data_IF_026597493500
#
_entry.id   IF_026597493500
#
_cell.length_a   1.000
_cell.length_b   1.000
_cell.length_c   1.000
_cell.angle_alpha   90.00
_cell.angle_beta   90.00
_cell.angle_gamma   90.00
#
_symmetry.space_group_name_H-M   'P 1'
#
loop_
_entity.id
_entity.type
_entity.pdbx_description
1 polymer ?
#
# COMPACT_ATOMS: atom_id res chain seq x y z
N UNK A 1 0.89 -2.50 5.83
CA UNK A 1 0.40 -1.39 6.61
C UNK A 1 -0.40 -0.67 5.86
N UNK A 2 -0.46 -1.08 4.76
CA UNK A 2 -1.96 -0.58 3.72
C UNK A 2 -3.08 -1.55 3.61
N UNK A 3 -4.16 -1.26 3.66
CA UNK A 3 -5.14 -2.33 3.54
C UNK A 3 -6.57 -2.05 2.95
N UNK A 4 -6.69 -2.32 1.87
CA UNK A 4 -8.76 -1.91 0.97
C UNK A 4 -9.97 -2.02 2.92
N UNK A 5 -10.05 -0.91 2.96
CA UNK A 5 -11.69 -1.03 3.80
C UNK A 5 -12.61 0.14 3.03
N UNK A 6 -13.46 -0.53 3.38
CA UNK A 6 -14.56 1.00 3.37
C UNK A 6 -14.69 1.77 1.68
N UNK A 7 -14.39 0.94 0.52
CA UNK A 7 -13.92 1.29 -0.96
C UNK A 7 -12.72 1.72 -1.34
N UNK A 8 -11.84 2.17 -0.22
CA UNK A 8 -10.27 3.13 -0.15
C UNK A 8 -9.32 1.86 0.42
N UNK A 9 -8.10 2.35 0.17
CA UNK A 9 -7.13 2.18 0.88
C UNK A 9 -6.53 3.16 2.04
N UNK A 10 -6.68 2.60 3.05
CA UNK A 10 -5.92 2.83 4.43
C UNK A 10 -5.02 2.77 4.81
N UNK A 11 -4.05 3.54 5.66
CA UNK A 11 -2.89 2.67 6.28
C UNK A 11 -3.38 2.55 7.59
N UNK A 12 -2.37 1.45 8.16
CA UNK A 12 -1.98 0.82 9.67
C UNK A 12 -1.10 1.12 9.96
N UNK A 13 -1.00 1.94 11.38
CA UNK A 13 0.33 2.49 11.73
C UNK A 13 1.08 1.15 12.68
N UNK A 14 0.31 0.76 12.99
CA UNK A 14 0.55 -0.48 14.14
C UNK A 14 1.31 -2.01 13.49
N UNK A 15 0.61 -1.84 11.83
CA UNK A 15 1.45 -3.21 11.24
C UNK A 15 2.76 -2.88 10.63
N UNK A 16 3.53 -1.44 10.52
CA UNK A 16 4.39 -0.74 9.68
C UNK A 16 5.75 -1.70 10.56
N UNK A 17 6.83 -1.67 9.80
CA UNK A 17 7.93 -2.21 10.39
C UNK A 17 8.97 -1.17 10.31
N UNK A 18 8.99 0.11 9.59
CA UNK A 18 9.66 0.92 9.15
C UNK A 18 10.23 2.56 10.67
N UNK A 19 11.07 1.80 11.55
CA UNK A 19 10.93 2.51 12.72
C UNK A 19 10.71 4.16 12.59
N UNK A 20 11.85 4.64 11.48
CA UNK A 20 11.45 6.04 11.22
C UNK A 20 10.18 6.87 11.15
N UNK A 21 8.97 5.57 10.12
CA UNK A 21 7.54 6.31 10.42
C UNK A 21 7.00 5.54 11.67
N UNK A 22 7.39 4.71 12.39
CA UNK A 22 7.09 4.98 14.10
C UNK A 22 7.51 5.96 15.15
N UNK A 23 8.31 6.95 15.20
CA UNK A 23 8.49 8.05 15.58
C UNK A 23 7.62 8.91 16.31
N UNK A 24 7.11 9.35 17.32
CA UNK A 24 6.50 10.06 17.72
C UNK A 24 6.35 11.91 16.96
N UNK A 25 7.45 11.88 16.07
CA UNK A 25 7.41 13.18 15.22
C UNK A 25 6.17 12.62 14.46
N UNK A 26 6.33 12.31 13.56
CA UNK A 26 5.35 11.66 12.57
C UNK A 26 3.89 11.64 13.17
N UNK A 27 3.37 12.88 12.70
CA UNK A 27 1.85 12.75 12.53
C UNK A 27 0.97 11.51 11.50
N UNK A 28 -0.38 11.28 12.42
CA UNK A 28 -1.10 10.12 11.49
C UNK A 28 -0.95 10.85 9.96
N UNK A 29 -1.13 11.60 9.72
CA UNK A 29 -1.46 12.60 8.30
C UNK A 29 -0.41 12.44 7.84
N UNK A 30 1.26 12.51 8.38
CA UNK A 30 2.20 12.28 7.45
C UNK A 30 2.54 10.82 7.22
N UNK A 31 2.07 9.92 8.22
CA UNK A 31 2.11 8.71 8.22
C UNK A 31 1.81 8.04 6.80
N UNK A 32 -0.06 8.49 6.62
CA UNK A 32 -0.50 8.60 5.45
C UNK A 32 -0.35 8.58 4.37
N UNK A 33 0.78 9.39 4.01
CA UNK A 33 1.21 10.53 3.03
C UNK A 33 2.69 9.63 2.65
N UNK A 34 3.24 9.10 3.64
CA UNK A 34 4.42 8.86 3.63
C UNK A 34 4.04 7.18 2.72
N UNK A 35 3.06 6.53 3.62
CA UNK A 35 3.16 5.27 3.25
C UNK A 35 2.68 5.56 1.48
N UNK A 36 2.09 6.12 1.00
CA UNK A 36 1.02 6.11 -0.05
C UNK A 36 2.31 6.70 -1.33
N UNK A 37 3.05 7.28 -0.75
CA UNK A 37 4.40 7.67 -1.22
C UNK A 37 5.40 6.46 -1.66
N UNK A 38 5.79 5.99 -0.65
CA UNK A 38 6.74 4.40 -0.87
C UNK A 38 5.77 3.42 -1.97
N UNK A 39 4.69 3.10 -1.32
CA UNK A 39 4.13 2.20 -2.20
C UNK A 39 3.70 3.24 -4.07
N UNK A 40 3.81 4.28 -4.18
CA UNK A 40 4.05 4.74 -4.83
C UNK A 40 4.77 4.35 -5.85
N UNK A 41 5.88 4.82 -5.43
CA UNK A 41 7.61 4.76 -5.82
C UNK A 41 7.79 3.29 -6.00
N UNK A 42 7.29 2.21 -5.26
CA UNK A 42 7.66 0.97 -5.47
C UNK A 42 7.09 0.25 -6.54
N UNK A 43 5.91 1.33 -6.96
CA UNK A 43 4.47 0.41 -8.25
C UNK A 43 5.38 1.18 -9.19
N UNK A 44 5.33 2.11 -9.20
CA UNK A 44 6.17 3.40 -10.81
C UNK A 44 7.36 3.55 -10.75
N UNK A 45 8.34 2.48 -10.47
CA UNK A 45 9.99 2.56 -10.48
C UNK A 45 10.36 1.37 -10.63
N UNK A 46 9.49 0.42 -10.67
CA UNK A 46 10.30 -1.26 -10.99
C UNK A 46 10.38 -1.04 -12.64
N UNK A 47 11.59 -0.99 -13.32
CA UNK A 47 12.16 -1.77 -14.46
C UNK A 47 11.49 -2.45 -15.21
N UNK A 48 11.35 -3.41 -14.80
CA UNK A 48 10.80 -5.12 -15.47
C UNK A 48 9.48 -5.42 -14.78
N UNK A 49 8.83 -4.94 -13.59
CA UNK A 49 7.95 -5.36 -12.95
C UNK A 49 8.01 -5.45 -11.43
N UNK A 50 7.18 -5.14 -10.67
CA UNK A 50 6.58 -5.45 -8.90
C UNK A 50 6.18 -6.14 -9.03
N UNK A 51 6.30 -7.36 -7.79
CA UNK A 51 5.10 -8.02 -6.90
C UNK A 51 4.57 -7.32 -5.90
N UNK A 52 3.63 -7.12 -5.82
CA UNK A 52 3.10 -6.96 -4.47
C UNK A 52 1.91 -8.16 -3.50
N UNK A 53 2.64 -8.48 -2.74
CA UNK A 53 2.02 -9.82 -1.87
C UNK A 53 0.74 -8.74 -0.54
N UNK A 54 -0.49 -8.85 -0.79
CA UNK A 54 -0.94 -8.55 0.42
C UNK A 54 -1.61 -9.40 0.93
N UNK A 55 -1.26 -9.87 2.49
CA UNK A 55 -1.55 -10.81 3.56
C UNK A 55 -3.05 -10.51 3.73
N UNK A 56 -3.51 -9.48 3.79
CA UNK A 56 -5.03 -8.98 3.90
C UNK A 56 -6.04 -9.74 2.84
N UNK A 57 -6.74 -10.71 3.49
CA UNK A 57 -7.44 -11.24 2.11
C UNK A 57 -8.31 -10.43 1.48
N UNK A 58 -8.90 -9.67 2.14
CA UNK A 58 -9.94 -8.23 1.37
C UNK A 58 -9.09 -7.29 0.25
N UNK A 59 -7.95 -7.22 0.75
CA UNK A 59 -6.85 -6.17 -0.06
C UNK A 59 -6.68 -7.19 -1.54
N UNK A 60 -6.33 -8.61 -1.25
CA UNK A 60 -5.31 -9.23 -2.32
C UNK A 60 -6.44 -9.30 -3.26
N UNK A 61 -7.99 -9.36 -3.07
CA UNK A 61 -8.90 -9.76 -3.88
C UNK A 61 -9.73 -8.36 -4.36
N UNK A 62 -8.83 -7.20 -3.97
CA UNK A 62 -9.35 -5.90 -4.50
C UNK A 62 -7.85 -6.29 -6.01
N UNK A 63 -7.22 -6.53 -5.61
CA UNK A 63 -5.63 -6.23 -5.95
C UNK A 63 -5.74 -6.45 -7.61
N UNK A 64 -6.00 -8.11 -7.04
CA UNK A 64 -6.47 -9.22 -7.91
C UNK A 64 -7.23 -8.52 -9.16
N UNK A 65 -8.48 -8.16 -8.78
CA UNK A 65 -9.61 -7.01 -9.81
C UNK A 65 -8.80 -6.02 -10.49
N UNK A 66 -8.21 -5.44 -10.02
CA UNK A 66 -7.45 -4.08 -10.56
C UNK A 66 -6.73 -4.25 -11.43
N UNK A 67 -5.89 -5.57 -11.12
CA UNK A 67 -4.83 -5.82 -12.59
C UNK A 67 -5.84 -6.70 -13.29
N UNK A 68 -5.80 -7.28 -12.57
CA UNK A 68 -7.18 -8.35 -13.88
C UNK A 68 -7.64 -7.23 -14.93
N UNK A 69 -8.21 -6.28 -14.31
CA UNK A 69 -9.33 -5.51 -15.27
C UNK A 69 -8.28 -4.74 -16.38
N UNK A 70 -6.98 -4.45 -16.26
CA UNK A 70 -5.86 -4.10 -17.05
C UNK A 70 -5.45 -5.29 -17.89
N UNK A 71 -5.47 -6.07 -18.01
CA UNK A 71 -4.22 -7.77 -18.42
C UNK A 71 -5.53 -8.22 -19.52
N UNK A 72 -7.01 -7.38 -19.66
CA UNK A 72 -8.25 -8.18 -20.34
C UNK A 72 -8.03 -6.96 -21.69
N UNK A 73 -7.64 -5.85 -21.16
CA UNK A 73 -7.48 -4.84 -22.82
C UNK A 73 -6.67 -4.99 -23.91
#
# INVERSE_FOLDING_TARGET
DLVWRGGGFRTVRAANQDPELKKKSVTDHDFDVLVRHVYKVLLTRGMQGTVIYAVDKQTRDVLKHLVGQEAGR
#
